data_IF_373776843738
#
_entry.id   IF_373776843738
#
_cell.length_a   1.000
_cell.length_b   1.000
_cell.length_c   1.000
_cell.angle_alpha   90.00
_cell.angle_beta   90.00
_cell.angle_gamma   90.00
#
_symmetry.space_group_name_H-M   'P 1'
#
loop_
_entity.id
_entity.type
_entity.pdbx_description
1 polymer ?
#
# COMPACT_ATOMS: atom_id res chain seq x y z
N UNK A 1 1.75 -21.61 -4.67
CA UNK A 1 2.78 -20.22 -4.89
C UNK A 1 1.78 -19.16 -5.36
N UNK A 2 1.99 -17.85 -5.05
CA UNK A 2 1.32 -16.67 -5.49
C UNK A 2 2.05 -16.26 -6.58
N UNK A 3 1.64 -15.73 -7.45
CA UNK A 3 2.21 -15.36 -8.80
C UNK A 3 1.47 -13.67 -8.74
N UNK A 4 0.97 -13.24 -8.60
CA UNK A 4 0.93 -12.02 -8.45
C UNK A 4 1.35 -11.33 -6.79
N UNK A 5 2.88 -10.31 -7.05
CA UNK A 5 3.07 -10.52 -6.13
C UNK A 5 2.34 -8.82 -5.54
N UNK A 6 1.56 -8.21 -6.30
CA UNK A 6 0.81 -7.20 -5.47
C UNK A 6 -0.53 -7.44 -4.81
N UNK A 7 -0.29 -9.04 -4.55
CA UNK A 7 -1.49 -9.23 -3.18
C UNK A 7 -0.85 -9.22 -1.94
N UNK A 8 0.54 -9.64 -1.86
CA UNK A 8 1.55 -9.12 -0.69
C UNK A 8 1.23 -7.84 -0.06
N UNK A 9 0.77 -8.57 1.43
CA UNK A 9 -0.07 -7.53 2.11
C UNK A 9 0.69 -8.55 3.74
N UNK A 10 1.88 -7.62 4.15
CA UNK A 10 2.48 -7.21 5.46
C UNK A 10 2.25 -7.68 6.79
N UNK A 11 0.74 -7.83 6.96
CA UNK A 11 -0.13 -8.19 7.85
C UNK A 11 0.75 -9.08 8.52
N UNK A 12 0.99 -10.26 7.99
CA UNK A 12 1.73 -11.70 8.80
C UNK A 12 2.52 -12.45 7.64
N UNK A 13 4.02 -12.62 7.87
CA UNK A 13 4.69 -13.40 7.04
C UNK A 13 6.13 -14.06 7.68
N UNK A 14 6.75 -14.67 6.90
CA UNK A 14 7.85 -15.30 7.04
C UNK A 14 8.93 -15.31 5.65
N UNK A 15 10.19 -15.18 6.37
CA UNK A 15 10.87 -14.88 5.51
C UNK A 15 12.66 -15.56 6.05
N UNK A 16 13.20 -16.21 5.32
CA UNK A 16 14.69 -16.46 5.46
C UNK A 16 15.42 -15.11 5.82
N UNK A 17 16.34 -15.36 7.08
CA UNK A 17 16.66 -13.84 7.37
C UNK A 17 17.61 -13.14 6.33
N UNK A 18 18.63 -14.30 5.88
CA UNK A 18 19.33 -14.03 4.47
C UNK A 18 18.75 -13.80 3.24
N UNK A 19 17.33 -14.13 3.17
CA UNK A 19 16.83 -13.81 1.86
C UNK A 19 16.22 -12.38 1.96
N UNK A 20 15.97 -12.18 3.25
CA UNK A 20 15.25 -10.62 3.73
C UNK A 20 16.11 -9.65 3.69
N UNK A 21 17.59 -9.84 4.08
CA UNK A 21 19.00 -9.02 3.87
C UNK A 21 19.47 -9.18 2.47
N UNK A 22 19.46 -10.07 2.01
CA UNK A 22 19.50 -10.15 -0.01
C UNK A 22 18.61 -8.60 -0.72
N UNK A 23 17.39 -9.26 -0.09
CA UNK A 23 16.38 -8.01 -0.68
C UNK A 23 16.83 -6.35 0.09
N UNK A 24 17.69 -6.49 0.76
CA UNK A 24 17.50 -4.97 1.85
C UNK A 24 16.88 -5.14 2.51
N UNK A 25 15.70 -5.74 2.62
CA UNK A 25 14.43 -5.55 3.50
C UNK A 25 13.72 -4.33 3.47
N UNK A 26 12.68 -3.96 3.98
CA UNK A 26 11.97 -2.51 3.72
C UNK A 26 12.22 -1.33 3.32
N UNK A 27 12.44 -0.76 2.07
CA UNK A 27 12.65 0.60 1.78
C UNK A 27 12.09 1.80 2.81
N UNK A 28 12.77 1.92 3.80
CA UNK A 28 12.83 2.98 4.92
C UNK A 28 12.63 4.70 4.47
N UNK A 29 12.34 4.86 3.26
CA UNK A 29 12.04 6.17 2.59
C UNK A 29 10.58 6.49 2.50
N UNK A 30 9.32 5.51 2.35
CA UNK A 30 8.17 5.40 2.76
C UNK A 30 8.00 5.92 4.21
N UNK A 31 7.09 6.91 4.15
CA UNK A 31 6.67 7.84 5.54
C UNK A 31 4.98 7.23 5.88
N UNK A 32 4.68 7.62 6.71
CA UNK A 32 2.89 7.00 7.41
C UNK A 32 2.42 5.98 6.60
N UNK A 33 1.81 6.01 5.53
CA UNK A 33 0.90 4.26 5.47
C UNK A 33 1.08 4.24 3.94
N UNK A 34 1.30 3.38 3.40
CA UNK A 34 1.01 2.65 2.25
C UNK A 34 1.94 2.67 1.21
N UNK A 35 2.17 1.64 0.55
CA UNK A 35 2.93 1.37 -1.11
C UNK A 35 4.50 0.40 -0.31
N UNK A 36 4.54 0.11 1.09
CA UNK A 36 5.81 -0.04 1.61
C UNK A 36 6.55 -1.63 2.05
N UNK A 37 5.09 -2.50 1.77
CA UNK A 37 4.82 -4.28 1.49
C UNK A 37 4.80 -3.83 -0.08
N UNK A 38 3.94 -3.45 -0.65
CA UNK A 38 3.85 -3.82 -2.20
C UNK A 38 5.48 -3.54 -3.04
N UNK A 39 6.39 -2.38 -2.34
CA UNK A 39 7.68 -2.47 -2.89
C UNK A 39 8.41 -3.23 -2.22
N UNK A 40 8.77 -4.24 -1.02
CA UNK A 40 9.20 -5.43 -0.77
C UNK A 40 8.85 -6.42 -1.73
N UNK A 41 7.55 -6.62 -1.81
CA UNK A 41 6.77 -7.43 -3.13
C UNK A 41 7.75 -7.28 -4.09
N UNK A 42 7.53 -6.43 -5.07
CA UNK A 42 8.80 -5.87 -5.91
C UNK A 42 10.27 -6.36 -5.42
N UNK A 43 10.56 -6.12 -4.66
CA UNK A 43 11.68 -6.64 -4.73
C UNK A 43 12.08 -7.87 -4.21
N UNK A 44 10.70 -9.13 -3.94
CA UNK A 44 11.37 -10.43 -4.01
C UNK A 44 11.07 -10.81 -5.39
N UNK A 45 10.37 -10.34 -6.20
CA UNK A 45 9.79 -10.50 -7.76
C UNK A 45 11.50 -10.79 -8.32
N UNK A 46 12.04 -8.96 -7.96
CA UNK A 46 13.60 -8.88 -8.73
C UNK A 46 14.55 -9.97 -8.53
N UNK A 47 14.29 -10.28 -7.39
CA UNK A 47 15.00 -11.07 -6.48
C UNK A 47 15.24 -12.73 -6.97
N UNK A 48 13.87 -12.77 -7.59
CA UNK A 48 13.48 -14.33 -7.86
C UNK A 48 12.58 -15.44 -6.86
N UNK A 49 12.76 -14.12 -6.10
CA UNK A 49 12.02 -15.17 -4.22
C UNK A 49 10.20 -15.10 -4.79
N UNK A 50 10.17 -16.59 -4.77
CA UNK A 50 8.75 -17.03 -4.66
C UNK A 50 7.76 -16.89 -3.24
N UNK A 51 6.72 -16.22 -3.74
CA UNK A 51 5.49 -16.13 -2.36
C UNK A 51 4.63 -17.63 -2.52
N UNK A 52 4.52 -18.08 -1.21
CA UNK A 52 3.26 -19.06 -0.69
C UNK A 52 2.74 -18.22 0.19
N UNK A 53 1.29 -18.65 -0.20
CA UNK A 53 0.28 -18.48 0.82
C UNK A 53 -0.17 -19.95 1.59
N UNK A 54 -0.03 -19.88 2.60
CA UNK A 54 -0.30 -21.16 3.69
C UNK A 54 -1.31 -20.98 4.18
N UNK A 55 -2.56 -22.00 4.84
CA UNK A 55 -3.44 -22.25 5.29
C UNK A 55 -3.12 -22.22 6.35
N UNK A 56 -3.07 -20.71 7.20
CA UNK A 56 -2.82 -21.22 8.62
C UNK A 56 -4.06 -19.67 8.80
N UNK A 57 -4.43 -20.32 10.31
CA UNK A 57 -5.58 -18.76 11.09
C UNK A 57 -4.14 -18.28 11.62
N UNK A 58 -4.90 -16.73 11.68
CA UNK A 58 -4.16 -15.85 12.22
C UNK A 58 -5.51 -14.86 12.96
N UNK A 59 -4.61 -14.40 14.32
CA UNK A 59 -5.86 -13.32 14.55
C UNK A 59 -5.04 -11.77 14.88
N UNK A 60 -6.29 -11.15 13.62
CA UNK A 60 -5.70 -9.65 13.99
C UNK A 60 -6.39 -8.69 14.60
N UNK A 61 -5.70 -8.03 15.89
CA UNK A 61 -6.72 -7.68 16.86
C UNK A 61 -7.30 -6.10 16.08
N UNK A 62 -8.75 -6.24 16.47
CA UNK A 62 -9.66 -5.28 15.93
C UNK A 62 -9.87 -4.11 16.41
N UNK A 63 -9.20 -3.46 15.34
CA UNK A 63 -9.30 -1.67 15.47
C UNK A 63 -10.44 -0.78 14.60
N UNK A 64 -11.03 0.38 14.36
CA UNK A 64 -11.68 1.29 13.58
C UNK A 64 -10.82 1.09 12.29
N UNK A 65 -11.56 1.42 10.90
CA UNK A 65 -10.72 1.20 9.80
C UNK A 65 -11.27 2.23 8.76
N UNK A 66 -10.41 3.08 7.91
CA UNK A 66 -10.88 4.17 7.34
C UNK A 66 -10.90 3.83 5.26
N UNK A 67 -12.36 3.62 5.13
CA UNK A 67 -12.64 2.80 3.22
C UNK A 67 -13.13 4.33 2.44
N UNK A 68 -12.45 4.95 1.89
CA UNK A 68 -10.92 5.26 1.93
C UNK A 68 -10.51 5.33 2.35
N UNK A 69 -9.19 5.35 3.08
CA UNK A 69 -8.17 5.34 4.31
C UNK A 69 -8.09 6.86 3.74
N UNK A 70 -9.16 7.82 4.02
CA UNK A 70 -8.52 9.22 4.04
C UNK A 70 -8.31 9.85 5.15
N UNK A 71 -8.07 9.27 6.55
CA UNK A 71 -7.13 9.61 7.37
C UNK A 71 -5.41 9.29 7.12
N UNK A 72 -5.31 8.87 5.79
CA UNK A 72 -3.62 8.63 5.56
C UNK A 72 -3.63 8.86 4.11
N UNK A 73 -4.50 9.99 3.49
CA UNK A 73 -4.43 10.31 2.35
C UNK A 73 -3.44 11.49 2.22
N UNK A 74 -2.77 11.78 2.34
CA UNK A 74 -1.35 13.02 2.38
C UNK A 74 -0.23 11.53 2.25
N UNK A 75 -0.05 11.13 3.16
CA UNK A 75 0.92 10.00 3.19
C UNK A 75 0.83 9.10 1.90
N UNK A 76 -0.14 8.20 1.40
CA UNK A 76 -0.32 7.28 0.45
C UNK A 76 -0.41 8.63 -0.69
N UNK A 77 -0.66 9.55 -1.22
CA UNK A 77 -0.27 9.90 -2.12
C UNK A 77 1.52 10.09 -2.29
N UNK A 78 1.89 10.64 -1.12
CA UNK A 78 3.24 10.89 -1.07
C UNK A 78 4.29 9.78 -1.34
N UNK A 79 3.70 8.14 -1.06
CA UNK A 79 4.51 6.98 -1.07
C UNK A 79 3.93 6.31 -2.31
N UNK A 80 2.83 6.80 -2.67
CA UNK A 80 2.47 5.95 -4.45
C UNK A 80 3.53 6.61 -5.07
N UNK A 81 3.64 8.14 -5.40
CA UNK A 81 4.77 8.87 -5.94
C UNK A 81 5.88 8.40 -5.74
N UNK A 82 6.87 8.04 -4.92
CA UNK A 82 7.54 7.67 -4.44
C UNK A 82 8.21 6.26 -4.96
N UNK A 83 7.02 5.41 -4.73
CA UNK A 83 6.64 4.09 -5.48
C UNK A 83 6.69 4.23 -7.29
N UNK A 84 6.15 5.29 -7.77
CA UNK A 84 6.16 5.26 -9.18
C UNK A 84 7.57 5.53 -9.64
N UNK A 85 8.35 6.69 -8.83
CA UNK A 85 9.83 6.63 -9.45
C UNK A 85 10.71 5.34 -8.90
N UNK A 86 10.66 4.43 -8.27
CA UNK A 86 11.08 3.31 -8.29
C UNK A 86 10.81 2.26 -9.06
N UNK A 87 9.39 2.03 -9.35
CA UNK A 87 8.53 1.11 -10.57
C UNK A 87 8.57 1.45 -11.56
N UNK A 88 7.82 2.51 -12.03
CA UNK A 88 7.18 3.02 -13.33
C UNK A 88 5.81 2.72 -13.72
N UNK A 89 5.06 2.34 -12.07
CA UNK A 89 3.72 2.08 -12.25
C UNK A 89 3.20 2.78 -10.73
N UNK A 90 1.84 2.62 -10.38
CA UNK A 90 1.59 2.94 -9.34
C UNK A 90 1.20 1.99 -8.66
N UNK A 91 1.25 1.73 -7.40
CA UNK A 91 0.56 0.86 -5.92
C UNK A 91 -0.78 1.36 -5.85
N UNK A 92 -1.78 0.66 -5.06
CA UNK A 92 -3.04 0.88 -4.27
C UNK A 92 -3.77 1.47 -5.43
N UNK A 93 -4.20 1.42 -6.74
CA UNK A 93 -4.88 1.47 -8.29
C UNK A 93 -6.57 1.91 -7.38
N UNK A 94 -6.81 0.84 -6.41
CA UNK A 94 -8.30 1.06 -5.91
C UNK A 94 -8.32 2.29 -4.93
N UNK A 95 -7.23 2.85 -4.65
CA UNK A 95 -7.24 4.06 -3.83
C UNK A 95 -6.93 5.07 -4.33
N UNK A 96 -6.48 5.31 -5.41
CA UNK A 96 -6.29 6.53 -6.34
C UNK A 96 -7.01 6.74 -6.87
N UNK A 97 -8.14 5.68 -7.49
CA UNK A 97 -8.88 5.55 -8.72
C UNK A 97 -10.81 6.38 -7.80
N UNK A 98 -10.64 6.17 -6.36
CA UNK A 98 -11.47 6.50 -5.42
C UNK A 98 -10.81 7.83 -5.29
N UNK A 99 -9.54 8.43 -4.84
CA UNK A 99 -9.42 9.48 -4.62
C UNK A 99 -9.00 10.91 -5.92
N UNK A 100 -9.48 9.75 -7.34
CA UNK A 100 -9.78 10.72 -8.31
C UNK A 100 -11.13 11.05 -8.05
N UNK A 101 -11.93 10.03 -8.24
CA UNK A 101 -13.57 10.15 -8.15
C UNK A 101 -13.97 10.94 -7.67
N UNK A 102 -13.58 11.17 -6.41
CA UNK A 102 -13.57 12.57 -5.15
C UNK A 102 -13.17 14.03 -5.71
N UNK A 103 -12.09 14.00 -6.64
CA UNK A 103 -11.38 15.19 -6.60
C UNK A 103 -10.45 16.11 -5.84
N UNK A 104 -10.02 14.41 -5.25
CA UNK A 104 -8.94 14.76 -4.20
C UNK A 104 -7.39 14.97 -4.87
N UNK A 105 -7.46 14.10 -5.80
CA UNK A 105 -5.75 13.81 -6.65
C UNK A 105 -6.67 13.84 -8.25
N UNK A 106 -5.20 13.82 -9.14
CA UNK A 106 -5.06 14.08 -10.56
C UNK A 106 -3.83 13.40 -10.83
N UNK A 107 -4.52 12.04 -11.64
CA UNK A 107 -2.99 11.78 -12.42
C UNK A 107 -2.45 12.09 -13.37
N UNK A 108 -1.03 12.96 -13.53
CA UNK A 108 -0.62 13.75 -14.49
C UNK A 108 0.66 13.82 -14.46
N UNK A 109 1.19 13.07 -15.97
CA UNK A 109 2.09 12.96 -16.32
C UNK A 109 3.02 11.83 -14.95
N UNK A 110 2.55 11.05 -15.09
CA UNK A 110 3.29 10.00 -14.06
C UNK A 110 3.04 10.17 -12.53
N UNK A 111 2.69 11.45 -12.60
CA UNK A 111 2.52 11.99 -11.05
C UNK A 111 1.07 12.75 -10.71
N UNK A 112 0.69 11.83 -9.12
CA UNK A 112 -0.73 12.23 -8.45
C UNK A 112 -0.39 13.76 -8.02
N UNK A 113 -1.27 14.65 -8.37
CA UNK A 113 -1.24 16.04 -7.88
C UNK A 113 -2.11 15.94 -7.04
N UNK A 114 -2.22 16.40 -6.26
CA UNK A 114 -3.15 16.88 -4.78
C UNK A 114 -3.54 17.95 -5.21
N UNK A 115 -5.32 17.93 -5.66
CA UNK A 115 -5.83 19.05 -6.00
C UNK A 115 -6.64 19.66 -4.92
N UNK A 116 -7.21 18.98 -3.90
CA UNK A 116 -7.10 19.15 -2.46
C UNK A 116 -7.50 18.50 -1.54
N UNK A 117 -7.44 18.97 -0.24
CA UNK A 117 -7.96 17.29 0.92
C UNK A 117 -8.70 16.93 1.19
N UNK A 118 -9.25 15.94 2.21
CA UNK A 118 -10.23 15.63 2.15
C UNK A 118 -10.84 16.59 3.59
N UNK A 119 -11.75 16.89 3.74
CA UNK A 119 -12.56 17.86 5.01
C UNK A 119 -12.48 16.25 6.27
N UNK A 120 -13.12 17.18 7.31
CA UNK A 120 -13.26 16.61 8.39
C UNK A 120 -14.73 15.42 7.79
N UNK A 121 -15.12 15.96 7.51
CA UNK A 121 -17.04 15.18 7.61
C UNK A 121 -16.51 13.89 6.50
N UNK A 122 -15.64 14.34 5.06
CA UNK A 122 -15.16 12.70 4.26
C UNK A 122 -14.74 11.85 5.21
N UNK A 123 -13.57 12.38 5.99
CA UNK A 123 -12.79 11.41 6.57
C UNK A 123 -13.76 10.59 7.65
N UNK A 124 -14.58 11.54 8.49
CA UNK A 124 -15.36 10.91 9.27
C UNK A 124 -16.78 9.63 8.76
N UNK A 125 -17.25 9.96 7.42
CA UNK A 125 -17.75 9.43 6.36
C UNK A 125 -17.05 7.65 6.22
N UNK A 126 -15.42 7.96 6.04
CA UNK A 126 -14.75 6.62 5.52
C UNK A 126 -14.92 5.95 6.51
N UNK A 127 -15.16 6.23 7.91
CA UNK A 127 -14.86 5.37 8.66
C UNK A 127 -16.07 4.11 9.17
N UNK A 128 -15.41 2.98 9.16
CA UNK A 128 -15.76 1.16 9.03
C UNK A 128 -16.01 0.77 10.29
N UNK A 129 -16.69 0.05 10.64
CA UNK A 129 -16.54 -0.82 11.64
C UNK A 129 -16.53 -2.11 11.11
N UNK A 130 -16.70 -2.50 9.81
CA UNK A 130 -16.13 -3.48 8.82
C UNK A 130 -14.84 -4.17 8.60
N UNK A 131 -14.92 -4.84 8.75
CA UNK A 131 -13.18 -5.41 9.01
C UNK A 131 -13.29 -6.47 7.96
N UNK A 132 -12.37 -6.05 7.08
CA UNK A 132 -12.23 -6.33 5.35
C UNK A 132 -13.34 -6.85 4.51
#
# INVERSE_FOLDING_TARGET
IEKDYNQFWSLIFTIRKRDFCNVNGFYENYKGYGAEDTDLAQKFKFHALELFRVNAVVYHQYHQVYRPPLNHFEGIVANANLFYERWNFFPMMNWIEVFEERGLVKLERGKLKILRFPDAKEIRKSKTTSAF
#
